data_IF_027676398755
#
_entry.id   IF_027676398755
#
_cell.length_a   1.000
_cell.length_b   1.000
_cell.length_c   1.000
_cell.angle_alpha   90.00
_cell.angle_beta   90.00
_cell.angle_gamma   90.00
#
_symmetry.space_group_name_H-M   'P 1'
#
loop_
_entity.id
_entity.type
_entity.pdbx_description
1 polymer ?
#
# COMPACT_ATOMS: atom_id res chain seq x y z
N UNK A 1 -2.16 5.95 11.32
CA UNK A 1 -2.65 5.17 10.99
C UNK A 1 -2.07 3.65 10.84
N UNK A 2 -2.53 2.90 11.17
CA UNK A 2 -2.16 0.70 11.90
C UNK A 2 -2.27 0.42 10.77
N UNK A 3 -1.68 -0.91 10.58
CA UNK A 3 -1.63 -1.81 9.65
C UNK A 3 -3.40 -2.48 10.14
N UNK A 4 -3.81 -1.91 11.22
CA UNK A 4 -4.89 -3.22 11.22
C UNK A 4 -6.45 -2.79 10.36
N UNK A 5 -6.14 -1.58 9.28
CA UNK A 5 -6.42 -1.03 8.51
C UNK A 5 -6.69 -1.74 7.34
N UNK A 6 -5.65 -2.97 7.28
CA UNK A 6 -5.51 -3.12 6.00
C UNK A 6 -6.21 -4.70 6.54
N UNK A 7 -6.57 -5.78 5.36
CA UNK A 7 -7.65 -6.61 5.38
C UNK A 7 -7.18 -7.34 4.13
N UNK A 8 -6.79 -8.45 4.25
CA UNK A 8 -7.47 -9.96 3.75
C UNK A 8 -8.02 -10.81 3.45
N UNK A 9 -8.12 -11.66 2.66
CA UNK A 9 -9.09 -12.91 2.17
C UNK A 9 -8.02 -14.17 1.80
N UNK A 10 -8.71 -15.22 1.77
CA UNK A 10 -8.45 -16.49 1.61
C UNK A 10 -7.89 -16.45 0.05
N UNK A 11 -6.35 -16.96 -0.11
CA UNK A 11 -5.88 -16.93 -1.35
C UNK A 11 -7.21 -17.90 -2.10
N UNK A 12 -7.54 -17.97 -3.16
CA UNK A 12 -8.44 -18.66 -3.91
C UNK A 12 -7.74 -20.17 -4.39
N UNK A 13 -6.18 -20.05 -4.86
CA UNK A 13 -5.80 -21.08 -5.42
C UNK A 13 -4.40 -21.11 -5.06
N UNK A 14 -4.30 -21.47 -3.59
CA UNK A 14 -3.05 -21.58 -2.90
C UNK A 14 -2.02 -22.56 -3.11
N UNK A 15 -2.48 -23.67 -4.00
CA UNK A 15 -1.65 -24.36 -4.58
C UNK A 15 -0.82 -23.58 -5.93
N UNK A 16 -0.64 -23.08 -6.35
CA UNK A 16 -0.26 -22.07 -7.25
C UNK A 16 0.22 -20.86 -6.79
N UNK A 17 1.60 -20.94 -7.86
CA UNK A 17 2.66 -19.16 -7.41
C UNK A 17 2.41 -18.48 -8.65
N UNK A 18 1.60 -17.38 -7.90
CA UNK A 18 1.72 -16.53 -8.88
C UNK A 18 1.65 -15.24 -8.60
N UNK A 19 1.78 -14.20 -9.46
CA UNK A 19 2.24 -12.84 -8.71
C UNK A 19 1.33 -11.94 -9.23
N UNK A 20 0.80 -11.31 -8.01
CA UNK A 20 0.02 -10.23 -7.86
C UNK A 20 0.98 -8.76 -7.85
N UNK A 21 0.29 -8.14 -9.03
CA UNK A 21 1.36 -6.79 -8.97
C UNK A 21 -0.34 -5.77 -8.96
N UNK A 22 0.16 -4.74 -7.79
CA UNK A 22 -0.90 -3.76 -7.74
C UNK A 22 0.22 -1.99 -8.36
N UNK A 23 -0.60 -1.14 -8.62
CA UNK A 23 -0.36 0.08 -9.32
C UNK A 23 -1.06 1.10 -8.39
N UNK A 24 -0.48 1.47 -7.49
CA UNK A 24 -0.99 2.92 -7.03
C UNK A 24 -0.92 3.98 -7.46
N UNK A 25 -1.31 4.91 -8.46
CA UNK A 25 -0.60 5.83 -9.26
C UNK A 25 -0.93 6.92 -8.22
N UNK A 26 -1.83 7.42 -7.69
CA UNK A 26 -2.48 8.18 -6.69
C UNK A 26 -1.42 8.67 -5.61
N UNK A 27 -0.72 7.78 -5.03
CA UNK A 27 -0.30 8.52 -4.08
C UNK A 27 -0.27 9.43 -3.42
N UNK A 28 -0.07 9.98 -2.43
CA UNK A 28 -0.22 11.26 -1.71
C UNK A 28 0.58 11.32 -0.27
N UNK A 29 1.67 11.79 -0.02
CA UNK A 29 1.84 12.33 1.40
C UNK A 29 2.61 13.90 1.76
N UNK A 30 3.33 14.40 2.79
CA UNK A 30 3.53 15.80 3.16
C UNK A 30 5.04 15.47 3.37
N UNK A 31 5.57 16.03 2.47
CA UNK A 31 7.14 16.36 3.09
C UNK A 31 7.43 16.91 4.19
N UNK A 32 7.83 16.34 5.14
CA UNK A 32 8.32 16.83 6.49
C UNK A 32 9.24 18.13 6.74
N UNK A 33 9.92 18.51 5.46
CA UNK A 33 10.89 19.69 5.36
C UNK A 33 9.90 20.83 5.22
N UNK A 34 9.42 20.54 4.22
CA UNK A 34 8.46 21.94 3.20
C UNK A 34 6.72 21.51 3.40
N UNK A 35 6.01 20.96 4.23
CA UNK A 35 5.08 21.03 4.21
C UNK A 35 4.47 20.75 2.81
N UNK A 36 5.01 20.60 1.81
CA UNK A 36 4.18 20.38 0.44
C UNK A 36 3.50 19.26 0.30
N UNK A 37 2.55 18.76 -0.65
CA UNK A 37 2.23 17.45 -0.88
C UNK A 37 3.21 16.99 -2.34
N UNK A 38 3.19 15.90 -1.48
CA UNK A 38 4.43 14.76 -2.15
C UNK A 38 3.52 13.60 -3.11
N UNK A 39 3.39 13.67 -4.41
CA UNK A 39 3.05 12.88 -5.62
C UNK A 39 4.04 11.74 -5.58
N UNK A 40 3.45 10.90 -5.84
CA UNK A 40 3.98 9.19 -6.82
C UNK A 40 2.93 8.03 -6.24
N UNK A 41 4.11 7.46 -7.22
CA UNK A 41 3.53 6.12 -7.23
C UNK A 41 3.73 4.96 -6.48
N UNK A 42 2.95 3.89 -5.67
CA UNK A 42 3.43 2.79 -5.09
C UNK A 42 2.96 1.49 -6.19
N UNK A 43 4.25 1.08 -5.99
CA UNK A 43 3.71 -0.14 -6.70
C UNK A 43 4.61 -1.60 -5.98
N UNK A 44 3.15 -2.69 -5.78
CA UNK A 44 3.70 -3.97 -5.07
C UNK A 44 3.43 -4.99 -5.58
N UNK A 45 4.68 -5.76 -5.20
CA UNK A 45 4.56 -7.52 -6.03
C UNK A 45 4.47 -8.18 -5.15
N UNK A 46 3.65 -9.30 -5.30
CA UNK A 46 3.69 -10.46 -4.59
C UNK A 46 3.34 -12.05 -5.01
N UNK A 47 3.65 -12.75 -4.13
CA UNK A 47 3.50 -14.07 -4.60
C UNK A 47 2.28 -14.75 -3.27
N UNK A 48 1.49 -14.81 -3.75
CA UNK A 48 0.17 -14.99 -2.17
C UNK A 48 0.69 -16.22 -1.69
N UNK A 49 0.71 -16.42 -0.77
CA UNK A 49 0.94 -17.85 0.18
C UNK A 49 -0.67 -18.24 0.62
N UNK A 50 -1.03 -18.25 2.02
CA UNK A 50 -2.04 -18.77 2.38
C UNK A 50 -3.28 -17.09 2.13
N UNK A 51 -3.04 -16.13 2.09
CA UNK A 51 -3.85 -15.24 1.97
C UNK A 51 -3.43 -14.03 1.02
N UNK A 52 -4.53 -13.23 0.35
CA UNK A 52 -3.68 -12.15 -0.46
C UNK A 52 -4.51 -10.58 0.23
N UNK A 53 -4.07 -9.01 -0.27
CA UNK A 53 -4.52 -8.59 0.09
C UNK A 53 -5.99 -7.89 -0.54
N UNK A 54 -6.76 -7.22 0.21
CA UNK A 54 -8.14 -6.93 0.09
C UNK A 54 -7.79 -5.72 -0.21
N UNK A 55 -8.14 -5.06 -1.72
CA UNK A 55 -7.68 -3.49 -2.68
C UNK A 55 -8.30 -2.29 -1.92
N UNK A 56 -9.30 -3.00 -1.69
CA UNK A 56 -10.43 -2.00 -0.79
C UNK A 56 -9.60 -1.45 0.53
N UNK A 57 -9.06 -1.97 1.15
CA UNK A 57 -8.10 -1.73 2.57
C UNK A 57 -7.14 -1.20 1.99
N UNK A 58 -6.67 -1.76 1.69
CA UNK A 58 -5.54 -0.73 0.73
C UNK A 58 -5.13 0.31 0.42
N UNK A 59 -6.11 0.44 -0.15
CA UNK A 59 -6.67 1.61 -0.44
C UNK A 59 -6.91 2.82 0.72
N UNK A 60 -7.89 2.61 1.92
CA UNK A 60 -7.57 3.16 2.56
C UNK A 60 -5.99 3.54 3.14
N UNK A 61 -5.58 2.22 3.64
CA UNK A 61 -4.56 2.37 4.67
C UNK A 61 -3.44 3.51 3.93
N UNK A 62 -3.21 3.50 2.31
CA UNK A 62 -2.32 4.36 1.66
C UNK A 62 -2.86 5.88 1.56
N UNK A 63 -4.29 5.93 1.64
CA UNK A 63 -4.83 7.38 1.96
C UNK A 63 -4.66 7.76 2.60
N UNK A 64 -4.11 7.19 4.32
CA UNK A 64 -3.65 8.08 5.26
C UNK A 64 -2.44 8.48 5.40
N UNK A 65 -1.33 7.78 4.39
CA UNK A 65 -0.24 8.83 4.24
C UNK A 65 -0.99 10.39 3.85
N UNK A 66 -2.28 10.48 2.99
CA UNK A 66 -2.05 11.57 2.16
C UNK A 66 -1.80 12.99 3.22
N UNK A 67 -2.07 13.15 4.51
CA UNK A 67 -1.79 14.38 5.16
C UNK A 67 -0.71 14.63 6.27
N UNK A 68 0.33 13.38 6.14
CA UNK A 68 1.36 12.86 7.06
C UNK A 68 2.30 12.85 6.44
N UNK A 69 3.74 13.80 7.33
CA UNK A 69 4.77 14.33 6.44
C UNK A 69 5.50 12.63 6.90
N UNK A 70 5.99 12.46 6.16
CA UNK A 70 6.69 11.48 5.80
C UNK A 70 8.04 11.20 4.42
N UNK A 71 8.95 10.78 4.58
CA UNK A 71 9.60 10.89 3.25
C UNK A 71 9.51 9.56 3.33
N UNK A 72 9.56 9.58 1.68
CA UNK A 72 9.21 8.45 0.51
C UNK A 72 10.07 6.58 1.51
N UNK A 73 11.18 7.25 1.48
CA UNK A 73 11.76 6.03 2.09
C UNK A 73 11.44 5.47 3.53
N UNK A 74 10.99 6.16 3.87
CA UNK A 74 9.94 5.46 5.22
C UNK A 74 8.89 4.72 4.86
N UNK A 75 8.08 5.44 3.77
CA UNK A 75 6.79 5.11 3.44
C UNK A 75 7.46 3.35 2.83
N UNK A 76 8.19 3.27 2.13
CA UNK A 76 8.46 2.20 1.68
C UNK A 76 8.60 1.24 2.87
N UNK A 77 9.34 1.55 3.99
CA UNK A 77 9.68 0.60 5.23
C UNK A 77 8.95 -0.01 5.95
#
# INVERSE_FOLDING_TARGET
MSRETLETFPNPRPERDYEIAIRCPEFTSVCPRTGMPDFGEIRITYVPDARCVELKSLKYYLLDFRNRGIFYEDVTN
#
